data_IF_634000163967
#
_entry.id   IF_634000163967
#
_cell.length_a   1.000
_cell.length_b   1.000
_cell.length_c   1.000
_cell.angle_alpha   90.00
_cell.angle_beta   90.00
_cell.angle_gamma   90.00
#
_symmetry.space_group_name_H-M   'P 1'
#
loop_
_entity.id
_entity.type
_entity.pdbx_description
1 polymer ?
#
# COMPACT_ATOMS: atom_id res chain seq x y z
N UNK A 1 68.47 -34.02 9.67
CA UNK A 1 69.58 -34.96 10.48
C UNK A 1 69.36 -35.08 11.61
N UNK A 2 69.51 -36.22 12.11
CA UNK A 2 69.95 -36.51 13.50
C UNK A 2 71.35 -36.09 13.71
N UNK A 3 71.39 -35.93 14.75
CA UNK A 3 72.82 -36.14 15.16
C UNK A 3 72.77 -36.89 16.75
N UNK A 4 73.65 -37.62 16.82
CA UNK A 4 74.22 -38.48 17.89
C UNK A 4 75.28 -37.80 19.00
N UNK A 5 74.87 -37.92 20.20
CA UNK A 5 76.12 -37.36 21.05
C UNK A 5 76.97 -38.00 21.49
N UNK A 6 78.06 -37.75 21.86
CA UNK A 6 79.66 -37.97 21.87
C UNK A 6 79.59 -39.75 22.54
N UNK A 7 78.35 -39.91 23.40
CA UNK A 7 78.20 -41.62 24.34
C UNK A 7 77.36 -42.36 23.22
N UNK A 8 77.12 -42.34 22.29
CA UNK A 8 76.31 -43.38 21.41
C UNK A 8 74.75 -42.95 21.45
N UNK A 9 74.20 -41.75 22.43
CA UNK A 9 72.60 -42.10 22.50
C UNK A 9 72.09 -41.34 21.54
N UNK A 10 71.05 -41.90 20.48
CA UNK A 10 70.32 -41.01 19.37
C UNK A 10 70.00 -39.80 20.28
N UNK A 11 70.52 -38.62 19.82
CA UNK A 11 69.21 -37.21 19.65
C UNK A 11 68.41 -37.86 19.15
N UNK A 12 66.94 -38.36 19.79
CA UNK A 12 65.62 -37.94 19.22
C UNK A 12 65.43 -36.42 19.35
N UNK A 13 65.68 -35.56 17.99
CA UNK A 13 65.21 -34.44 17.82
C UNK A 13 63.46 -34.69 18.11
N UNK A 14 62.65 -34.87 19.22
CA UNK A 14 61.55 -34.66 19.17
C UNK A 14 60.75 -33.77 17.82
N UNK A 15 60.42 -33.82 17.35
CA UNK A 15 59.45 -33.65 16.06
C UNK A 15 58.99 -32.30 16.66
N UNK A 16 58.83 -31.08 16.82
CA UNK A 16 58.31 -30.30 17.69
C UNK A 16 56.61 -30.55 17.92
N UNK A 17 56.41 -31.30 16.32
CA UNK A 17 55.21 -31.72 16.93
C UNK A 17 54.60 -32.56 17.95
N UNK A 18 55.17 -33.38 18.32
CA UNK A 18 55.29 -34.51 19.48
C UNK A 18 55.77 -34.05 20.97
N UNK A 19 55.82 -32.15 21.16
CA UNK A 19 56.12 -32.02 22.58
C UNK A 19 55.31 -30.90 22.66
N UNK A 20 54.42 -31.21 24.23
CA UNK A 20 53.52 -30.22 24.71
C UNK A 20 53.33 -28.79 24.34
N UNK A 21 54.33 -27.83 24.23
CA UNK A 21 54.21 -26.85 23.83
C UNK A 21 54.33 -26.87 22.27
N UNK A 22 54.62 -27.62 21.43
CA UNK A 22 54.37 -27.78 19.97
C UNK A 22 52.44 -28.05 19.96
N UNK A 23 52.10 -28.94 20.26
CA UNK A 23 50.82 -29.39 20.31
C UNK A 23 49.90 -28.11 20.84
N UNK A 24 50.20 -26.76 21.72
CA UNK A 24 49.83 -26.14 22.18
C UNK A 24 49.82 -24.81 21.00
N UNK A 25 51.18 -24.66 20.81
CA UNK A 25 51.12 -23.87 19.34
C UNK A 25 50.56 -24.06 18.09
N UNK A 26 49.99 -25.20 17.72
CA UNK A 26 49.11 -25.69 16.73
C UNK A 26 48.12 -25.44 17.23
N UNK A 27 47.65 -25.93 18.66
CA UNK A 27 46.28 -25.70 18.60
C UNK A 27 45.72 -24.10 18.34
N UNK A 28 46.39 -23.23 18.94
CA UNK A 28 46.28 -21.73 18.95
C UNK A 28 46.67 -20.92 17.61
N UNK A 29 47.37 -21.80 16.75
CA UNK A 29 47.60 -21.59 14.73
C UNK A 29 46.11 -22.02 14.39
N UNK A 30 45.62 -23.03 14.70
CA UNK A 30 44.49 -23.88 14.23
C UNK A 30 43.29 -22.70 14.37
N UNK A 31 42.81 -22.58 15.83
CA UNK A 31 42.03 -21.12 16.77
C UNK A 31 42.06 -19.87 15.87
N UNK A 32 42.99 -19.70 15.55
CA UNK A 32 43.51 -17.78 14.93
C UNK A 32 43.12 -18.54 13.65
N UNK A 33 43.16 -19.37 12.87
CA UNK A 33 42.98 -19.34 11.02
C UNK A 33 41.44 -19.71 11.37
N UNK A 34 40.57 -20.62 12.53
CA UNK A 34 39.44 -20.74 12.25
C UNK A 34 38.57 -19.32 12.85
N UNK A 35 39.16 -18.32 13.67
CA UNK A 35 38.56 -17.32 13.89
C UNK A 35 38.74 -15.94 13.11
N UNK A 36 40.26 -16.53 11.28
CA UNK A 36 40.06 -15.64 11.30
C UNK A 36 39.37 -15.75 9.61
N UNK A 37 39.33 -17.01 9.49
CA UNK A 37 38.07 -17.63 8.29
C UNK A 37 36.45 -17.10 8.54
N UNK A 38 36.15 -17.16 10.34
CA UNK A 38 34.95 -16.50 10.95
C UNK A 38 34.77 -15.22 10.60
N UNK A 39 35.75 -14.69 10.89
CA UNK A 39 35.95 -13.08 10.74
C UNK A 39 35.42 -12.47 9.31
N UNK A 40 36.43 -13.47 8.43
CA UNK A 40 36.18 -12.92 6.64
C UNK A 40 34.81 -13.34 6.35
N UNK A 41 34.02 -14.66 6.54
CA UNK A 41 32.75 -14.82 6.39
C UNK A 41 32.39 -14.00 6.82
N UNK A 42 31.86 -12.88 8.36
CA UNK A 42 31.34 -12.62 9.47
C UNK A 42 30.97 -11.08 8.15
N UNK A 43 32.32 -10.36 7.83
CA UNK A 43 32.61 -9.31 7.10
C UNK A 43 31.92 -9.64 5.41
N UNK A 44 32.13 -10.69 5.22
CA UNK A 44 31.34 -10.95 3.66
C UNK A 44 29.76 -10.67 3.78
N UNK A 45 29.39 -11.83 4.63
CA UNK A 45 28.34 -11.76 4.46
C UNK A 45 27.05 -10.86 5.36
N UNK A 46 28.05 -10.35 6.36
CA UNK A 46 27.63 -9.42 7.22
C UNK A 46 27.26 -8.27 6.11
N UNK A 47 28.21 -7.81 6.08
CA UNK A 47 28.63 -6.55 4.78
C UNK A 47 27.51 -6.64 3.32
N UNK A 48 27.08 -7.97 3.12
CA UNK A 48 26.16 -8.00 1.74
C UNK A 48 25.04 -7.54 2.48
N UNK A 49 24.49 -8.56 3.37
CA UNK A 49 23.69 -8.57 4.17
C UNK A 49 22.99 -7.02 4.35
N UNK A 50 24.24 -6.63 4.83
CA UNK A 50 24.11 -4.93 5.28
C UNK A 50 23.70 -4.36 3.98
N UNK A 51 24.38 -4.09 3.09
CA UNK A 51 24.05 -3.69 1.53
C UNK A 51 23.21 -3.99 1.13
N UNK A 52 22.03 -4.99 1.17
CA UNK A 52 21.00 -5.57 0.17
C UNK A 52 19.47 -5.03 1.23
N UNK A 53 20.12 -5.18 2.61
CA UNK A 53 18.83 -4.74 3.48
C UNK A 53 18.47 -3.37 3.60
N UNK A 54 20.09 -2.45 3.72
CA UNK A 54 19.87 -1.28 4.07
C UNK A 54 20.25 -0.07 3.03
N UNK A 55 21.48 -0.49 2.35
CA UNK A 55 21.82 0.67 1.44
C UNK A 55 21.13 0.74 0.03
N UNK A 56 20.62 -0.81 -0.64
CA UNK A 56 19.71 -0.37 -1.85
C UNK A 56 18.25 -0.47 -1.58
N UNK A 57 17.46 -0.21 -0.39
CA UNK A 57 16.74 0.00 -0.22
C UNK A 57 16.40 1.60 -0.14
N UNK A 58 17.43 2.09 0.70
CA UNK A 58 17.53 3.75 1.06
C UNK A 58 17.81 4.32 -0.44
N UNK A 59 18.55 4.27 -1.16
CA UNK A 59 18.68 4.66 -2.47
C UNK A 59 17.93 4.57 -3.58
N UNK A 60 17.36 3.57 -3.34
CA UNK A 60 15.67 3.60 -4.12
C UNK A 60 14.49 4.54 -3.76
N UNK A 61 14.44 4.57 -2.32
CA UNK A 61 13.55 5.12 -1.52
C UNK A 61 13.73 6.62 -2.23
N UNK A 62 15.36 7.30 -2.27
CA UNK A 62 15.43 8.16 -2.15
C UNK A 62 14.89 8.81 -3.43
N UNK A 63 14.99 8.61 -4.77
CA UNK A 63 14.55 8.43 -6.01
C UNK A 63 12.67 8.25 -6.15
N UNK A 64 12.18 7.54 -5.28
CA UNK A 64 10.69 7.46 -5.45
C UNK A 64 10.26 8.13 -4.73
N UNK A 65 11.01 9.03 -3.67
CA UNK A 65 10.39 10.21 -2.72
C UNK A 65 10.54 11.60 -3.34
N UNK A 66 11.58 11.68 -4.66
CA UNK A 66 11.60 12.87 -4.94
C UNK A 66 10.43 12.83 -6.20
N UNK A 67 10.10 11.57 -7.04
CA UNK A 67 9.32 11.91 -7.69
C UNK A 67 7.49 12.38 -7.03
N UNK A 68 7.76 11.26 -5.75
CA UNK A 68 6.19 11.37 -4.98
C UNK A 68 6.62 13.01 -4.94
N UNK A 69 7.33 14.28 -4.39
CA UNK A 69 7.42 15.51 -3.99
C UNK A 69 7.16 15.96 -5.75
N UNK A 70 7.73 16.19 -6.62
CA UNK A 70 7.14 16.26 -8.48
C UNK A 70 5.85 16.12 -8.25
N UNK A 71 4.99 14.71 -8.27
CA UNK A 71 3.72 14.54 -8.32
C UNK A 71 3.02 16.14 -7.49
N UNK A 72 3.32 15.81 -5.71
CA UNK A 72 2.78 17.06 -5.40
C UNK A 72 3.03 18.34 -5.81
N UNK A 73 4.18 18.97 -6.56
CA UNK A 73 4.36 20.36 -6.47
C UNK A 73 3.62 20.64 -7.86
N UNK A 74 3.38 19.45 -9.06
CA UNK A 74 2.81 19.39 -10.26
C UNK A 74 0.93 19.62 -9.97
N UNK A 75 0.85 19.20 -8.95
CA UNK A 75 -0.42 19.48 -8.29
C UNK A 75 -1.16 21.04 -8.21
N UNK A 76 -0.23 21.85 -7.75
CA UNK A 76 -0.01 23.29 -7.55
C UNK A 76 -0.27 23.94 -9.05
N UNK A 77 -0.40 23.65 -9.97
CA UNK A 77 -0.36 24.25 -11.17
C UNK A 77 -1.48 23.86 -12.12
N UNK A 78 -2.15 24.62 -13.11
CA UNK A 78 -3.32 24.09 -13.99
C UNK A 78 -2.73 22.77 -15.09
N UNK A 79 -4.25 22.04 -14.89
CA UNK A 79 -3.68 21.04 -15.84
C UNK A 79 -3.35 20.87 -17.19
N UNK A 80 -3.89 22.20 -18.09
CA UNK A 80 -2.66 22.44 -19.34
C UNK A 80 -1.36 23.21 -19.24
N UNK A 81 -0.95 23.34 -17.74
CA UNK A 81 0.22 23.78 -17.82
C UNK A 81 1.51 23.22 -18.53
N UNK A 82 2.39 23.57 -19.29
CA UNK A 82 3.80 22.95 -19.31
C UNK A 82 4.45 22.53 -18.64
N UNK A 83 4.76 23.15 -17.45
CA UNK A 83 5.04 23.56 -15.85
C UNK A 83 4.75 21.70 -15.26
N UNK A 84 3.25 21.93 -15.57
CA UNK A 84 3.12 20.54 -14.76
C UNK A 84 3.39 19.23 -15.24
N UNK A 85 2.95 19.45 -16.88
CA UNK A 85 3.40 18.24 -17.82
C UNK A 85 4.85 17.84 -17.16
N UNK A 86 5.71 19.21 -17.42
CA UNK A 86 7.29 18.62 -16.81
C UNK A 86 7.87 17.80 -16.03
N UNK A 87 7.09 18.35 -14.94
CA UNK A 87 6.78 17.96 -13.47
C UNK A 87 6.65 16.13 -13.23
N UNK A 88 5.34 15.93 -13.84
CA UNK A 88 4.76 14.58 -14.25
C UNK A 88 5.97 13.58 -14.91
N UNK A 89 6.61 14.04 -15.83
CA UNK A 89 8.10 13.54 -16.52
C UNK A 89 9.00 13.44 -15.72
N UNK A 90 9.52 14.27 -15.30
CA UNK A 90 10.17 14.23 -13.81
C UNK A 90 10.02 13.07 -13.02
N UNK A 91 8.65 13.30 -12.49
CA UNK A 91 8.51 12.37 -11.71
C UNK A 91 8.57 10.93 -12.05
N UNK A 92 8.34 10.96 -13.62
CA UNK A 92 8.32 8.95 -13.88
C UNK A 92 9.77 8.86 -14.49
N UNK A 93 10.31 9.93 -14.49
CA UNK A 93 11.99 9.40 -15.08
C UNK A 93 12.41 8.77 -13.27
N UNK A 94 12.04 9.65 -11.67
CA UNK A 94 12.65 9.10 -10.82
C UNK A 94 12.12 8.06 -10.44
N UNK A 95 10.97 8.03 -10.80
CA UNK A 95 10.14 6.42 -10.28
C UNK A 95 11.09 5.43 -11.32
N UNK A 96 11.09 5.74 -12.41
CA UNK A 96 11.90 4.79 -13.21
C UNK A 96 13.43 4.75 -12.49
N UNK A 97 14.40 5.59 -12.36
CA UNK A 97 15.29 5.99 -11.59
C UNK A 97 15.45 4.69 -10.06
N UNK A 98 14.27 5.02 -9.10
CA UNK A 98 13.56 3.97 -8.06
C UNK A 98 13.66 2.55 -8.44
N UNK A 99 13.08 2.33 -9.13
CA UNK A 99 12.65 1.33 -10.18
C UNK A 99 13.51 0.41 -10.56
N UNK A 100 14.84 0.89 -11.46
CA UNK A 100 15.76 0.40 -11.84
C UNK A 100 16.95 -0.24 -10.65
N UNK A 101 16.68 0.27 -9.23
CA UNK A 101 17.40 -0.65 -8.19
C UNK A 101 16.47 -1.20 -7.60
N UNK A 102 15.14 -1.00 -7.49
CA UNK A 102 14.11 -1.65 -6.56
C UNK A 102 12.82 -1.93 -7.14
N UNK A 103 12.92 -2.87 -8.10
CA UNK A 103 11.76 -3.02 -9.01
C UNK A 103 10.13 -3.54 -8.05
N UNK A 104 9.21 -2.95 -9.14
CA UNK A 104 8.09 -3.22 -8.31
C UNK A 104 7.38 -3.10 -6.99
N UNK A 105 8.35 -2.15 -6.40
CA UNK A 105 8.06 -2.48 -4.96
C UNK A 105 6.65 -1.62 -4.21
N UNK A 106 5.70 -2.42 -3.98
CA UNK A 106 4.32 -2.61 -3.44
C UNK A 106 4.24 -0.79 -2.78
N UNK A 107 4.86 -0.69 -1.54
CA UNK A 107 4.86 0.42 -0.77
C UNK A 107 4.64 1.73 -1.56
N UNK A 108 6.07 1.78 -2.54
CA UNK A 108 5.82 2.92 -3.91
C UNK A 108 5.10 3.19 -4.85
N UNK A 109 4.61 1.76 -5.39
CA UNK A 109 3.45 1.47 -6.38
C UNK A 109 1.94 2.38 -5.43
N UNK A 110 1.90 2.01 -4.31
CA UNK A 110 0.52 2.35 -3.89
C UNK A 110 0.84 4.05 -3.11
N UNK A 111 2.02 4.23 -3.31
CA UNK A 111 1.71 5.61 -2.83
C UNK A 111 1.72 6.63 -3.94
N UNK A 112 2.49 6.27 -5.08
CA UNK A 112 2.48 6.76 -6.32
C UNK A 112 1.02 7.14 -6.96
N UNK A 113 0.20 6.07 -6.88
CA UNK A 113 -1.13 5.46 -7.21
C UNK A 113 -2.10 6.10 -5.96
N UNK A 114 -1.61 6.72 -4.66
CA UNK A 114 -2.39 8.00 -3.84
C UNK A 114 -2.23 9.28 -4.32
N UNK A 115 -0.90 9.80 -4.54
CA UNK A 115 -0.43 10.84 -5.13
C UNK A 115 -1.06 11.31 -6.01
N UNK A 116 -1.00 10.41 -7.29
CA UNK A 116 -1.75 11.15 -8.35
C UNK A 116 -3.09 10.97 -8.59
N UNK A 117 -4.06 10.50 -7.68
CA UNK A 117 -5.12 10.47 -7.38
C UNK A 117 -5.94 11.59 -6.39
N UNK A 118 -4.58 12.10 -5.52
CA UNK A 118 -4.58 13.62 -5.04
C UNK A 118 -4.47 14.23 -6.29
N UNK A 119 -4.17 14.46 -7.10
CA UNK A 119 -3.36 15.57 -8.28
C UNK A 119 -4.67 15.52 -9.27
N UNK A 120 -6.00 14.90 -9.59
CA UNK A 120 -6.93 13.83 -9.90
C UNK A 120 -5.89 13.52 -11.51
N UNK A 121 -5.11 12.96 -11.40
CA UNK A 121 -4.40 11.76 -12.78
C UNK A 121 -4.64 10.91 -12.66
N UNK A 122 -6.22 10.25 -13.07
CA UNK A 122 -6.37 9.07 -12.43
C UNK A 122 -5.89 8.19 -13.40
N UNK A 123 -5.86 8.34 -14.53
CA UNK A 123 -5.15 7.08 -15.38
C UNK A 123 -3.94 6.73 -15.11
N UNK A 124 -3.37 7.65 -14.07
CA UNK A 124 -1.91 7.17 -13.73
C UNK A 124 -2.20 6.47 -12.53
N UNK A 125 -2.64 6.97 -11.68
CA UNK A 125 -3.08 6.31 -10.60
C UNK A 125 -3.61 5.00 -10.40
N UNK A 126 -4.36 4.61 -11.67
CA UNK A 126 -4.90 3.70 -11.72
C UNK A 126 -3.75 1.97 -12.25
N UNK A 127 -3.01 3.26 -13.19
CA UNK A 127 -1.72 1.92 -13.66
C UNK A 127 -0.79 2.21 -12.26
N UNK A 128 -0.89 2.75 -11.58
CA UNK A 128 0.16 2.39 -10.18
C UNK A 128 -0.61 1.61 -9.12
N UNK A 129 -1.99 1.33 -9.26
CA UNK A 129 -2.63 1.17 -7.95
C UNK A 129 -2.94 -0.37 -8.46
N UNK A 130 -3.30 -0.52 -9.84
CA UNK A 130 -3.54 -1.70 -10.56
C UNK A 130 -2.47 -2.19 -11.31
N UNK A 131 -2.06 -1.27 -12.88
CA UNK A 131 -1.68 -1.76 -13.40
C UNK A 131 -2.68 -1.60 -14.92
N UNK A 132 -2.00 -1.94 -16.20
CA UNK A 132 -2.41 -1.44 -17.81
C UNK A 132 -2.62 -2.62 -18.33
N UNK A 133 -3.30 -3.84 -18.89
CA UNK A 133 -3.55 -4.45 -20.05
C UNK A 133 -4.30 -4.50 -21.31
N UNK A 134 -3.95 -5.80 -22.08
CA UNK A 134 -4.56 -5.22 -23.26
C UNK A 134 -5.33 -6.57 -24.02
N UNK A 135 -6.44 -7.18 -23.89
CA UNK A 135 -7.61 -6.01 -23.58
C UNK A 135 -7.95 -5.46 -22.15
N UNK A 136 -8.22 -4.29 -22.30
CA UNK A 136 -8.72 -3.85 -20.62
C UNK A 136 -9.14 -5.01 -19.80
N UNK A 137 -10.34 -4.96 -18.50
CA UNK A 137 -11.02 -5.24 -18.21
C UNK A 137 -12.54 -4.76 -18.60
N UNK A 138 -13.59 -5.08 -19.49
CA UNK A 138 -14.46 -4.52 -20.11
C UNK A 138 -14.48 -4.29 -21.35
N UNK A 139 -13.42 -4.66 -22.03
CA UNK A 139 -13.02 -4.74 -23.47
C UNK A 139 -13.09 -5.77 -23.98
N UNK A 140 -13.98 -6.26 -25.47
CA UNK A 140 -14.02 -7.09 -26.27
C UNK A 140 -15.54 -7.29 -26.82
N UNK A 141 -15.34 -8.20 -28.13
CA UNK A 141 -15.82 -7.92 -29.17
C UNK A 141 -17.73 -8.14 -29.08
N UNK A 142 -17.71 -8.86 -27.70
CA UNK A 142 -18.97 -9.91 -27.15
C UNK A 142 -19.30 -9.88 -25.91
N UNK A 143 -18.67 -8.70 -25.04
CA UNK A 143 -18.27 -8.55 -23.58
C UNK A 143 -19.71 -8.53 -23.02
N UNK A 144 -20.01 -9.10 -21.75
CA UNK A 144 -20.77 -8.51 -20.98
C UNK A 144 -20.54 -7.34 -20.35
N UNK A 145 -21.41 -6.41 -20.04
CA UNK A 145 -20.64 -4.99 -20.08
C UNK A 145 -20.53 -5.02 -18.69
N UNK A 146 -21.42 -5.96 -17.86
CA UNK A 146 -20.64 -6.06 -16.56
C UNK A 146 -19.12 -6.34 -16.06
N UNK A 147 -18.39 -6.52 -16.90
CA UNK A 147 -16.88 -6.83 -16.77
C UNK A 147 -15.85 -5.37 -16.63
N UNK A 148 -16.37 -4.41 -17.26
CA UNK A 148 -15.92 -2.84 -17.01
C UNK A 148 -15.67 -2.40 -15.39
N UNK A 149 -14.88 -1.60 -15.42
CA UNK A 149 -14.78 -1.02 -13.88
C UNK A 149 -15.37 -0.53 -13.22
N UNK A 150 -16.17 0.35 -14.37
CA UNK A 150 -17.56 1.33 -13.46
C UNK A 150 -18.57 -0.08 -13.19
N UNK A 151 -18.71 -0.90 -13.49
CA UNK A 151 -20.08 -2.14 -13.06
C UNK A 151 -19.40 -3.61 -12.28
N UNK A 152 -18.27 -3.97 -12.43
CA UNK A 152 -17.62 -4.88 -11.77
C UNK A 152 -17.92 -4.76 -10.69
N UNK A 153 -18.82 -6.22 -10.40
CA UNK A 153 -19.27 -6.39 -8.79
C UNK A 153 -17.89 -6.76 -7.75
N UNK A 154 -17.35 -8.21 -8.86
CA UNK A 154 -16.09 -8.65 -7.63
C UNK A 154 -14.54 -8.41 -8.42
N UNK A 155 -13.49 -7.90 -7.21
CA UNK A 155 -12.28 -8.07 -7.37
C UNK A 155 -11.89 -8.90 -8.37
N UNK A 156 -10.96 -8.59 -9.44
CA UNK A 156 -10.46 -9.41 -10.38
C UNK A 156 -9.94 -10.43 -9.72
N UNK A 157 -9.90 -11.90 -9.78
CA UNK A 157 -9.10 -13.32 -9.39
C UNK A 157 -8.02 -13.41 -11.16
N UNK A 158 -6.58 -12.94 -10.64
CA UNK A 158 -5.94 -13.34 -11.63
C UNK A 158 -4.49 -13.82 -11.52
N UNK A 159 -4.44 -14.81 -12.57
CA UNK A 159 -3.21 -15.96 -12.81
C UNK A 159 -2.74 -15.48 -13.56
N UNK A 160 -0.78 -15.99 -14.08
CA UNK A 160 -0.43 -16.04 -15.03
C UNK A 160 -0.96 -17.01 -15.94
N UNK A 161 -0.88 -16.62 -17.34
CA UNK A 161 -1.47 -18.23 -18.43
C UNK A 161 -0.44 -19.50 -17.88
N UNK A 162 -1.11 -20.41 -18.39
CA UNK A 162 -0.34 -21.77 -18.21
C UNK A 162 0.51 -21.79 -18.68
N UNK A 163 1.92 -22.47 -17.92
CA UNK A 163 3.35 -22.04 -18.12
C UNK A 163 4.22 -21.11 -18.21
N UNK A 164 4.13 -19.89 -17.79
CA UNK A 164 4.35 -18.74 -17.31
C UNK A 164 4.74 -18.65 -16.22
N UNK A 165 6.07 -17.77 -16.21
CA UNK A 165 6.32 -17.21 -14.55
C UNK A 165 6.81 -16.09 -15.21
N UNK A 166 6.66 -15.03 -13.61
CA UNK A 166 7.06 -13.93 -13.62
C UNK A 166 8.60 -13.09 -14.12
N UNK A 167 8.27 -12.35 -15.35
CA UNK A 167 10.06 -11.86 -15.40
C UNK A 167 10.03 -10.46 -15.67
N UNK A 168 10.41 -9.81 -14.93
CA UNK A 168 10.78 -8.39 -15.46
C UNK A 168 11.34 -8.03 -16.23
N UNK A 169 12.22 -8.53 -17.14
CA UNK A 169 13.06 -8.35 -18.46
C UNK A 169 11.48 -8.21 -19.49
N UNK A 170 10.61 -9.02 -19.58
CA UNK A 170 9.45 -9.00 -20.45
C UNK A 170 8.25 -7.37 -20.33
N UNK A 171 8.66 -6.75 -19.55
CA UNK A 171 7.77 -5.50 -18.67
C UNK A 171 8.25 -4.24 -18.90
N UNK A 172 8.06 -3.52 -18.98
CA UNK A 172 8.44 -1.94 -19.64
C UNK A 172 8.69 -1.42 -18.12
N UNK A 173 10.04 -1.78 -17.56
CA UNK A 173 10.43 -1.28 -16.08
C UNK A 173 11.38 -0.39 -16.40
N UNK A 174 11.81 0.75 -14.99
CA UNK A 174 12.72 1.30 -15.68
C UNK A 174 12.71 2.31 -16.44
N UNK A 175 11.69 2.53 -17.06
CA UNK A 175 11.98 3.29 -18.43
C UNK A 175 11.88 2.58 -19.75
N UNK A 176 12.21 1.32 -19.43
CA UNK A 176 12.59 0.69 -20.22
C UNK A 176 11.49 -0.17 -21.63
N UNK A 177 12.21 0.32 -22.78
CA UNK A 177 10.86 -0.72 -23.76
C UNK A 177 10.36 -2.44 -23.31
N UNK A 178 9.27 -2.33 -23.09
CA UNK A 178 9.15 -3.78 -22.71
C UNK A 178 9.18 -4.83 -24.48
N UNK A 179 9.67 -6.12 -23.33
CA UNK A 179 9.39 -7.16 -25.05
C UNK A 179 8.10 -7.18 -25.39
N UNK A 180 7.98 -7.46 -27.26
CA UNK A 180 6.91 -7.66 -27.89
C UNK A 180 6.30 -9.05 -27.13
N UNK A 181 6.91 -10.07 -26.35
CA UNK A 181 6.35 -11.00 -26.05
C UNK A 181 6.16 -10.78 -24.43
N UNK A 182 5.26 -10.02 -24.29
CA UNK A 182 4.87 -10.08 -23.06
C UNK A 182 4.04 -11.19 -22.54
N UNK A 183 3.90 -11.09 -20.70
CA UNK A 183 3.65 -12.07 -20.11
C UNK A 183 2.49 -11.56 -20.54
N UNK A 184 1.08 -12.63 -19.89
CA UNK A 184 0.02 -12.34 -20.35
C UNK A 184 -1.06 -12.89 -18.87
N UNK A 185 -1.83 -12.63 -18.43
CA UNK A 185 -2.92 -12.79 -17.51
C UNK A 185 -3.52 -13.64 -17.73
N UNK A 186 -4.73 -14.69 -17.12
CA UNK A 186 -6.23 -14.53 -17.41
C UNK A 186 -6.79 -14.37 -15.70
N UNK A 187 -7.83 -13.70 -15.90
CA UNK A 187 -8.81 -13.72 -15.14
C UNK A 187 -9.73 -14.42 -14.88
N UNK A 188 -11.05 -14.14 -13.99
CA UNK A 188 -12.06 -15.29 -13.61
C UNK A 188 -12.85 -15.55 -14.88
N UNK A 189 -12.48 -14.46 -15.76
CA UNK A 189 -13.44 -14.40 -17.23
C UNK A 189 -13.07 -15.50 -18.51
N UNK A 190 -11.73 -15.57 -17.71
CA UNK A 190 -10.96 -16.78 -19.04
C UNK A 190 -9.83 -15.86 -19.86
N UNK A 191 -10.24 -14.74 -20.43
CA UNK A 191 -9.63 -13.89 -21.23
C UNK A 191 -8.36 -13.41 -20.59
N UNK A 192 -7.69 -14.05 -21.62
CA UNK A 192 -5.90 -13.56 -22.23
C UNK A 192 -5.65 -12.44 -22.14
N UNK A 193 -5.03 -11.60 -21.16
CA UNK A 193 -4.70 -10.49 -20.80
C UNK A 193 -3.14 -9.98 -21.10
N UNK A 194 -2.48 -9.60 -22.07
CA UNK A 194 -1.26 -9.07 -22.00
C UNK A 194 -0.88 -7.56 -20.95
N UNK A 195 0.01 -7.96 -20.36
CA UNK A 195 0.56 -7.05 -19.27
C UNK A 195 1.32 -6.02 -19.59
N UNK A 196 0.52 -4.78 -19.80
CA UNK A 196 1.09 -3.75 -20.66
C UNK A 196 2.32 -2.72 -19.52
N UNK A 197 1.51 -2.57 -18.56
CA UNK A 197 2.22 -2.33 -16.84
C UNK A 197 1.81 -3.09 -15.87
N UNK A 198 2.21 -3.22 -14.58
CA UNK A 198 2.18 -3.93 -13.43
C UNK A 198 1.62 -2.64 -12.43
N UNK A 199 1.07 -2.88 -12.03
CA UNK A 199 0.43 -1.94 -10.96
C UNK A 199 0.82 -2.81 -9.33
N UNK A 200 0.49 -2.06 -7.85
CA UNK A 200 0.76 -2.68 -6.96
C UNK A 200 -0.67 -4.15 -6.95
N UNK A 201 -1.48 -4.24 -7.73
CA UNK A 201 -2.32 -5.34 -7.52
C UNK A 201 -1.78 -6.35 -8.00
N UNK A 202 -1.44 -6.24 -10.14
CA UNK A 202 -0.54 -7.26 -10.92
C UNK A 202 0.47 -7.88 -10.19
N UNK A 203 1.90 -6.78 -9.38
CA UNK A 203 2.81 -6.91 -8.83
C UNK A 203 2.34 -8.30 -7.38
N UNK A 204 1.29 -7.94 -6.30
CA UNK A 204 1.31 -8.27 -5.74
C UNK A 204 0.67 -9.54 -6.15
N UNK A 205 -0.24 -9.67 -6.76
CA UNK A 205 -0.84 -11.05 -6.64
C UNK A 205 -0.02 -12.00 -8.00
N UNK A 206 1.01 -11.73 -8.40
CA UNK A 206 1.17 -12.18 -9.69
C UNK A 206 3.12 -12.82 -9.45
N UNK A 207 3.62 -11.55 -9.25
CA UNK A 207 5.18 -11.82 -9.09
C UNK A 207 5.10 -12.18 -7.26
N UNK A 208 5.15 -11.72 -6.53
CA UNK A 208 4.63 -11.45 -4.96
C UNK A 208 4.22 -12.87 -4.32
N UNK A 209 3.25 -12.97 -5.03
CA UNK A 209 1.79 -14.02 -4.49
C UNK A 209 1.63 -13.86 -2.58
N UNK A 210 1.65 -12.75 -2.40
CA UNK A 210 1.41 -12.44 -1.12
C UNK A 210 0.14 -11.19 -1.00
N UNK A 211 -0.09 -11.44 -0.26
CA UNK A 211 -1.42 -10.19 0.36
C UNK A 211 -0.75 -8.65 0.78
N UNK A 212 -1.54 -8.07 0.34
CA UNK A 212 -0.93 -6.80 1.08
C UNK A 212 -2.05 -5.63 0.77
N UNK A 213 -2.68 -5.26 2.45
CA UNK A 213 -3.40 -4.61 2.89
C UNK A 213 -3.52 -3.08 2.51
N UNK A 214 -2.07 -2.57 1.96
CA UNK A 214 -2.30 -1.23 1.76
C UNK A 214 -2.87 -1.03 0.23
N UNK A 215 -2.49 -2.15 -0.83
CA UNK A 215 -3.08 -1.83 -1.84
C UNK A 215 -4.51 -2.45 -2.17
N UNK A 216 -4.85 -3.40 -1.11
CA UNK A 216 -6.46 -3.50 -1.20
C UNK A 216 -7.19 -2.41 -0.72
N UNK A 217 -6.72 -1.45 0.14
CA UNK A 217 -7.11 -0.52 0.83
C UNK A 217 -7.37 0.72 -0.47
N UNK A 218 -5.97 1.09 -1.03
CA UNK A 218 -6.00 2.16 -1.87
C UNK A 218 -6.96 2.14 -3.47
N UNK A 219 -6.96 0.68 -3.61
CA UNK A 219 -7.89 0.72 -4.75
C UNK A 219 -9.65 0.67 -4.55
N UNK A 220 -9.65 0.22 -2.92
CA UNK A 220 -11.27 0.73 -2.39
C UNK A 220 -11.80 1.94 -2.13
N UNK A 221 -10.39 2.31 -1.76
CA UNK A 221 -10.03 4.32 -1.90
C UNK A 221 -10.33 5.18 -3.34
N UNK A 222 -9.43 4.43 -4.35
CA UNK A 222 -9.78 5.10 -5.17
C UNK A 222 -11.29 4.91 -6.07
N UNK A 223 -11.49 3.74 -6.06
CA UNK A 223 -12.93 3.27 -6.67
C UNK A 223 -13.94 3.89 -5.84
N UNK A 224 -13.71 4.33 -4.57
CA UNK A 224 -14.93 5.20 -3.82
C UNK A 224 -14.90 6.57 -3.79
N UNK A 225 -14.40 7.57 -4.62
CA UNK A 225 -13.71 8.40 -4.76
C UNK A 225 -14.95 9.39 -4.82
N UNK A 226 -14.72 10.37 -4.16
CA UNK A 226 -16.09 11.42 -4.50
C UNK A 226 -16.20 12.65 -4.75
N UNK A 227 -14.52 13.00 -5.41
CA UNK A 227 -14.02 13.81 -5.73
C UNK A 227 -15.02 14.44 -7.04
N UNK A 228 -15.45 15.59 -7.49
CA UNK A 228 -16.13 15.88 -8.81
C UNK A 228 -15.89 15.29 -10.24
N UNK A 229 -14.19 16.20 -9.80
CA UNK A 229 -13.69 15.74 -10.91
C UNK A 229 -13.22 13.98 -11.31
N UNK A 230 -13.61 12.77 -10.38
CA UNK A 230 -13.53 11.55 -10.19
C UNK A 230 -14.90 10.91 -10.77
N UNK A 231 -16.04 11.37 -10.29
CA UNK A 231 -17.20 11.30 -10.31
C UNK A 231 -18.03 11.92 -11.39
N UNK A 232 -17.65 12.65 -12.24
CA UNK A 232 -17.40 12.89 -13.68
C UNK A 232 -17.56 12.24 -14.84
N UNK A 233 -18.03 11.80 -15.68
CA UNK A 233 -17.59 10.69 -16.69
C UNK A 233 -16.60 11.81 -17.83
N UNK A 234 -17.04 12.79 -17.84
CA UNK A 234 -16.28 13.59 -19.01
C UNK A 234 -14.74 13.69 -18.72
N UNK A 235 -14.57 14.06 -17.51
CA UNK A 235 -12.86 13.71 -16.70
C UNK A 235 -12.47 13.11 -16.48
N UNK A 236 -12.74 11.48 -16.85
CA UNK A 236 -12.06 10.68 -17.07
C UNK A 236 -11.95 9.75 -15.52
N UNK A 237 -12.35 10.14 -14.52
CA UNK A 237 -12.53 9.41 -13.48
C UNK A 237 -13.26 8.32 -13.25
N UNK A 238 -14.71 8.55 -13.77
CA UNK A 238 -16.14 8.04 -14.26
C UNK A 238 -16.14 6.36 -14.52
N UNK A 239 -15.11 6.49 -15.29
CA UNK A 239 -14.77 4.91 -15.78
C UNK A 239 -14.31 4.07 -14.64
N UNK A 240 -13.77 4.59 -13.30
CA UNK A 240 -13.69 4.20 -12.21
C UNK A 240 -14.73 4.23 -11.41
N UNK A 241 -15.25 4.96 -11.16
CA UNK A 241 -16.44 5.24 -9.97
C UNK A 241 -17.17 3.92 -9.49
N UNK A 242 -16.83 3.11 -8.56
CA UNK A 242 -17.84 1.96 -8.33
C UNK A 242 -17.48 1.91 -6.67
N UNK A 243 -18.32 1.81 -6.11
CA UNK A 243 -18.52 2.06 -4.65
C UNK A 243 -18.49 0.01 -4.34
N UNK A 244 -19.40 -0.88 -5.15
CA UNK A 244 -19.74 -2.18 -4.99
C UNK A 244 -17.86 -2.77 -4.68
N UNK A 245 -17.22 -2.33 -5.62
CA UNK A 245 -16.31 -2.92 -6.05
C UNK A 245 -15.13 -2.17 -4.96
N UNK A 246 -15.48 -1.25 -4.51
CA UNK A 246 -14.66 -0.38 -3.30
C UNK A 246 -14.68 -1.47 -2.28
N UNK A 247 -16.36 -1.27 -1.84
CA UNK A 247 -16.62 -2.59 -0.39
C UNK A 247 -15.65 -3.72 -0.67
N UNK A 248 -15.59 -4.30 -1.90
CA UNK A 248 -14.79 -5.59 -1.96
C UNK A 248 -13.45 -5.48 -2.10
N UNK A 249 -13.42 -4.26 -2.24
CA UNK A 249 -12.00 -4.39 -2.01
C UNK A 249 -10.86 -4.07 -0.93
N UNK A 250 -11.94 -3.10 0.05
CA UNK A 250 -12.16 -3.56 1.45
C UNK A 250 -12.22 -4.57 2.60
N UNK A 251 -13.31 -5.42 1.43
CA UNK A 251 -13.18 -6.97 2.33
C UNK A 251 -12.04 -8.06 1.96
N UNK A 252 -11.22 -8.13 1.04
CA UNK A 252 -10.48 -8.50 1.10
C UNK A 252 -9.31 -8.04 2.06
N UNK A 253 -9.32 -7.24 2.75
CA UNK A 253 -8.19 -6.96 4.11
C UNK A 253 -8.37 -8.06 4.83
N UNK A 254 -9.76 -8.44 4.66
CA UNK A 254 -10.31 -9.68 5.78
C UNK A 254 -10.10 -11.24 5.77
N UNK A 255 -10.44 -11.09 4.27
CA UNK A 255 -10.50 -12.59 3.72
C UNK A 255 -9.11 -12.99 3.36
N UNK A 256 -8.40 -12.31 2.64
CA UNK A 256 -7.15 -12.38 2.01
C UNK A 256 -5.78 -12.31 3.47
N UNK A 257 -6.03 -11.38 3.42
CA UNK A 257 -4.90 -10.45 4.54
C UNK A 257 -4.53 -11.10 5.67
N UNK A 258 -5.94 -11.88 5.96
CA UNK A 258 -5.90 -12.59 7.19
C UNK A 258 -5.60 -12.05 8.68
N UNK A 259 -6.50 -10.66 8.63
CA UNK A 259 -6.83 -9.82 9.43
C UNK A 259 -8.62 -9.71 9.87
N UNK A 260 -8.83 -10.66 11.15
CA UNK A 260 -10.10 -10.75 11.82
C UNK A 260 -10.88 -9.28 11.40
N UNK A 261 -10.12 -8.27 11.88
CA UNK A 261 -10.74 -6.90 12.14
C UNK A 261 -9.11 -6.13 11.19
N UNK A 262 -9.38 -4.58 10.34
CA UNK A 262 -8.83 -3.30 10.28
C UNK A 262 -9.60 -2.52 10.57
N UNK A 263 -9.62 -1.62 11.06
CA UNK A 263 -10.00 -0.39 11.52
C UNK A 263 -10.49 0.87 10.23
N UNK A 264 -9.40 0.57 9.38
CA UNK A 264 -9.23 1.65 8.03
C UNK A 264 -10.69 1.03 6.95
N UNK A 265 -10.50 -0.28 6.90
CA UNK A 265 -11.46 -1.38 5.84
C UNK A 265 -12.56 -0.75 6.71
N UNK A 266 -12.84 -1.02 7.69
CA UNK A 266 -14.11 -0.84 8.29
C UNK A 266 -14.71 0.44 8.12
N UNK A 267 -14.04 1.58 8.40
CA UNK A 267 -14.46 2.84 7.94
C UNK A 267 -14.34 3.40 6.79
N UNK A 268 -14.00 2.26 5.84
CA UNK A 268 -13.89 2.82 4.36
C UNK A 268 -15.29 2.50 3.73
N UNK A 269 -15.52 1.27 4.43
CA UNK A 269 -16.92 0.85 4.17
C UNK A 269 -18.37 1.32 4.71
N UNK A 270 -18.12 1.99 5.71
CA UNK A 270 -18.80 2.87 6.66
C UNK A 270 -19.11 4.03 5.70
N UNK A 271 -18.20 4.62 4.97
CA UNK A 271 -18.21 5.86 4.65
C UNK A 271 -18.58 5.75 3.13
N UNK A 272 -18.41 5.07 2.57
CA UNK A 272 -19.34 4.30 1.21
C UNK A 272 -20.85 4.62 1.72
N UNK A 273 -21.69 3.74 2.47
CA UNK A 273 -22.44 3.74 2.92
C UNK A 273 -23.24 5.38 3.37
N UNK A 274 -22.10 5.73 4.25
CA UNK A 274 -22.59 7.13 4.36
C UNK A 274 -22.78 8.08 3.12
N UNK A 275 -21.98 8.07 2.25
CA UNK A 275 -22.04 8.62 1.47
C UNK A 275 -23.04 8.25 0.02
N UNK A 276 -23.50 7.17 0.26
CA UNK A 276 -24.85 6.58 -0.48
C UNK A 276 -25.87 7.26 0.71
N UNK A 277 -25.95 8.06 1.53
CA UNK A 277 -27.09 8.25 2.20
C UNK A 277 -27.61 7.02 3.13
N UNK A 278 -27.16 6.01 2.96
CA UNK A 278 -27.37 4.21 3.66
C UNK A 278 -26.94 4.40 5.77
N UNK A 279 -27.64 5.89 5.88
CA UNK A 279 -27.09 5.65 7.69
C UNK A 279 -27.13 4.62 8.51
N UNK A 280 -28.39 4.11 8.30
CA UNK A 280 -28.13 3.02 9.10
C UNK A 280 -27.48 1.55 8.87
N UNK A 281 -26.91 1.31 7.51
CA UNK A 281 -25.72 0.89 7.41
C UNK A 281 -24.39 1.67 7.68
N UNK A 282 -24.09 2.65 7.94
CA UNK A 282 -22.78 3.09 7.84
C UNK A 282 -22.71 3.00 9.31
N UNK A 283 -23.98 4.08 10.09
CA UNK A 283 -24.06 3.20 11.59
C UNK A 283 -23.61 2.21 12.34
N UNK A 284 -23.94 1.07 11.78
CA UNK A 284 -23.91 -0.52 11.65
C UNK A 284 -22.38 -0.47 11.93
N UNK A 285 -21.42 -0.05 10.78
CA UNK A 285 -20.06 -0.52 10.48
C UNK A 285 -19.41 0.18 11.04
N UNK A 286 -19.47 1.66 11.55
CA UNK A 286 -18.99 2.52 12.48
C UNK A 286 -19.33 2.03 14.42
N UNK A 287 -20.25 1.04 14.29
CA UNK A 287 -20.85 0.57 15.87
C UNK A 287 -19.48 -0.34 15.65
N UNK A 288 -19.13 -1.35 14.94
CA UNK A 288 -18.40 -2.43 14.51
C UNK A 288 -17.14 -2.07 15.21
N UNK A 289 -16.66 -0.73 14.70
CA UNK A 289 -15.01 -0.36 15.63
C UNK A 289 -15.46 0.37 16.75
N UNK A 290 -16.46 0.98 17.11
CA UNK A 290 -16.50 1.19 18.69
C UNK A 290 -16.75 -0.07 20.20
N UNK A 291 -17.50 -1.04 19.33
CA UNK A 291 -17.67 -2.28 20.00
C UNK A 291 -16.02 -3.18 19.80
N UNK A 292 -15.24 -2.63 19.34
CA UNK A 292 -13.72 -3.34 19.61
C UNK A 292 -12.97 -2.09 20.17
N UNK A 293 -12.76 -0.71 19.57
CA UNK A 293 -12.57 -0.04 20.69
C UNK A 293 -13.49 1.36 20.46
N UNK A 294 -13.68 1.24 21.90
CA UNK A 294 -14.94 2.56 22.30
C UNK A 294 -13.89 3.83 22.22
N UNK A 295 -12.90 3.87 22.38
CA UNK A 295 -12.19 5.42 22.56
C UNK A 295 -11.42 5.66 20.63
N UNK A 296 -11.91 4.83 19.57
CA UNK A 296 -11.57 4.86 18.41
C UNK A 296 -12.23 6.83 17.85
N UNK A 297 -11.52 7.77 17.98
CA UNK A 297 -11.85 8.67 17.34
C UNK A 297 -12.54 8.21 15.88
N UNK A 298 -11.90 7.29 14.75
CA UNK A 298 -12.43 6.97 13.69
C UNK A 298 -14.04 6.50 13.42
N UNK A 299 -14.24 5.50 14.49
CA UNK A 299 -15.35 4.95 14.88
C UNK A 299 -16.30 6.28 15.66
N UNK A 300 -16.15 6.75 16.36
CA UNK A 300 -16.71 7.63 17.15
C UNK A 300 -17.45 9.26 16.65
N UNK A 301 -16.22 9.51 15.34
CA UNK A 301 -16.38 10.36 14.76
C UNK A 301 -17.01 10.20 13.60
N UNK A 302 -16.81 9.00 12.57
CA UNK A 302 -18.16 8.10 12.05
C UNK A 302 -19.07 7.97 12.52
N UNK A 303 -19.84 7.73 13.47
CA UNK A 303 -21.27 7.76 14.42
C UNK A 303 -21.51 9.03 14.06
N UNK A 304 -20.62 10.03 15.22
CA UNK A 304 -21.34 11.47 14.88
C UNK A 304 -21.60 11.97 13.91
N UNK A 305 -20.95 12.19 12.89
CA UNK A 305 -20.88 12.66 11.52
C UNK A 305 -22.75 11.75 11.06
N UNK A 306 -22.45 10.57 11.07
CA UNK A 306 -23.76 9.74 10.41
C UNK A 306 -25.17 10.67 11.31
N UNK A 307 -24.90 10.55 12.71
CA UNK A 307 -26.12 10.85 13.33
C UNK A 307 -26.45 12.43 13.08
N UNK A 308 -25.22 13.72 12.98
CA UNK A 308 -25.70 14.35 12.30
C UNK A 308 -26.11 14.84 10.71
N UNK A 309 -25.83 13.85 9.92
CA UNK A 309 -26.96 13.54 8.77
C UNK A 309 -28.25 12.89 8.95
N UNK A 310 -28.59 11.91 10.00
CA UNK A 310 -29.69 11.61 10.34
C UNK A 310 -30.87 12.29 10.84
N UNK A 311 -30.17 13.54 11.44
CA UNK A 311 -30.80 14.89 12.13
C UNK A 311 -31.56 15.73 11.58
N UNK A 312 -30.37 15.68 10.36
CA UNK A 312 -31.42 16.75 8.89
C UNK A 312 -32.06 16.29 8.08
N UNK A 313 -32.40 14.73 8.14
CA UNK A 313 -33.28 14.47 8.05
C UNK A 313 -35.23 13.96 8.54
N UNK A 314 -34.30 13.99 10.01
CA UNK A 314 -35.62 13.57 10.78
C UNK A 314 -36.44 14.54 11.41
N UNK A 315 -34.84 15.56 12.07
CA UNK A 315 -35.43 16.78 12.92
C UNK A 315 -34.71 16.22 14.28
N UNK A 316 -34.42 14.83 14.70
CA UNK A 316 -34.49 14.45 16.23
C UNK A 316 -32.74 14.78 16.59
N UNK A 317 -32.47 15.63 17.58
CA UNK A 317 -31.05 15.99 18.01
C UNK A 317 -30.63 14.86 18.66
N UNK A 318 -31.53 13.97 19.26
CA UNK A 318 -31.14 13.17 20.31
C UNK A 318 -30.18 12.50 20.45
N UNK A 319 -29.68 11.93 19.22
CA UNK A 319 -28.46 11.17 18.99
C UNK A 319 -27.52 11.91 19.07
N UNK A 320 -27.39 12.71 18.31
CA UNK A 320 -26.27 13.75 18.12
C UNK A 320 -25.60 14.44 19.52
N UNK A 321 -26.39 14.53 20.58
CA UNK A 321 -26.54 15.18 21.66
C UNK A 321 -25.80 14.53 22.58
N UNK A 322 -26.73 13.09 22.63
CA UNK A 322 -26.36 11.93 23.90
C UNK A 322 -24.56 11.22 23.29
N UNK A 323 -24.55 11.35 21.38
CA UNK A 323 -23.63 10.73 21.27
C UNK A 323 -22.37 11.47 21.80
N UNK A 324 -22.56 13.11 21.43
CA UNK A 324 -21.07 13.95 21.88
C UNK A 324 -21.03 14.23 23.22
N UNK A 325 -22.11 13.84 23.93
CA UNK A 325 -22.01 14.15 25.47
C UNK A 325 -20.92 12.66 25.60
N UNK A 326 -21.06 11.99 25.11
CA UNK A 326 -20.57 10.26 25.84
C UNK A 326 -19.16 10.89 25.01
N UNK A 327 -18.88 11.12 24.09
CA UNK A 327 -17.04 11.30 23.31
C UNK A 327 -16.63 12.37 24.17
N UNK A 328 -17.68 13.26 24.67
CA UNK A 328 -16.84 14.47 25.31
C UNK A 328 -16.49 14.59 27.14
N UNK A 329 -17.65 13.72 27.41
CA UNK A 329 -17.71 13.42 28.74
C UNK A 329 -16.92 12.05 29.65
N UNK A 330 -17.20 11.13 28.67
CA UNK A 330 -16.72 9.48 29.01
C UNK A 330 -15.94 9.13 28.23
N UNK A 331 -15.38 9.48 27.03
CA UNK A 331 -14.23 9.20 26.48
C UNK A 331 -12.77 10.10 26.59
N UNK A 332 -13.32 11.72 26.80
CA UNK A 332 -12.45 12.60 26.38
C UNK A 332 -11.59 12.54 25.14
N UNK A 333 -12.31 12.27 24.35
CA UNK A 333 -11.50 12.18 22.58
C UNK A 333 -12.07 13.03 22.11
N UNK A 334 -12.78 14.13 22.35
CA UNK A 334 -13.17 15.56 21.34
C UNK A 334 -12.23 16.26 20.57
N UNK A 335 -10.97 16.34 21.09
CA UNK A 335 -10.34 16.77 20.47
C UNK A 335 -9.17 15.56 19.77
N UNK A 336 -9.14 14.54 19.61
CA UNK A 336 -8.87 13.61 18.78
C UNK A 336 -9.58 13.36 17.11
N UNK A 337 -10.73 13.95 17.35
CA UNK A 337 -11.35 14.30 16.06
C UNK A 337 -11.49 15.11 15.47
N UNK A 338 -11.44 14.38 13.61
CA UNK A 338 -11.15 15.32 12.99
C UNK A 338 -11.64 16.60 12.85
N UNK A 339 -10.96 17.84 12.27
CA UNK A 339 -11.12 19.02 12.15
C UNK A 339 -12.43 19.13 10.83
N UNK A 340 -12.76 18.17 10.10
CA UNK A 340 -14.46 17.78 9.46
C UNK A 340 -15.48 17.21 10.04
N UNK A 341 -15.10 16.45 11.55
CA UNK A 341 -16.26 16.24 12.35
C UNK A 341 -16.28 17.17 12.68
N UNK A 342 -15.42 18.06 13.49
CA UNK A 342 -15.47 18.94 14.34
C UNK A 342 -16.10 20.40 14.01
N UNK A 343 -15.95 20.58 12.91
CA UNK A 343 -17.27 21.71 11.85
C UNK A 343 -18.51 21.53 11.42
N UNK A 344 -18.43 20.08 11.03
CA UNK A 344 -20.29 19.16 11.36
C UNK A 344 -21.00 19.66 12.53
N UNK A 345 -20.23 19.23 13.55
CA UNK A 345 -20.49 19.31 15.13
C UNK A 345 -21.31 20.97 15.30
N UNK A 346 -20.04 21.54 15.04
CA UNK A 346 -20.01 23.26 15.32
C UNK A 346 -22.03 23.60 14.27
N UNK A 347 -21.62 23.37 13.09
CA UNK A 347 -22.85 23.41 12.30
C UNK A 347 -24.48 23.05 12.87
N UNK A 348 -24.52 21.63 13.43
CA UNK A 348 -25.19 21.50 14.16
C UNK A 348 -25.57 22.61 15.28
N UNK A 349 -24.97 22.44 16.28
CA UNK A 349 -25.04 23.37 17.02
C UNK A 349 -25.86 24.68 16.66
N UNK A 350 -25.39 25.65 15.94
CA UNK A 350 -25.26 26.49 15.41
C UNK A 350 -26.88 26.69 14.82
N UNK A 351 -27.21 26.15 13.98
CA UNK A 351 -28.44 25.79 13.42
C UNK A 351 -29.39 25.46 14.47
N UNK A 352 -29.13 24.28 15.83
CA UNK A 352 -29.88 23.88 16.31
C UNK A 352 -30.37 24.87 17.58
N UNK A 353 -29.66 26.02 17.41
CA UNK A 353 -29.78 27.02 18.01
C UNK A 353 -30.85 28.51 17.31
N UNK A 354 -30.23 28.40 16.44
CA UNK A 354 -31.79 29.00 15.04
C UNK A 354 -32.98 28.86 15.07
N UNK A 355 -32.82 27.54 15.30
CA UNK A 355 -34.53 26.83 15.20
C UNK A 355 -35.09 26.59 16.38
N UNK A 356 -34.06 27.29 17.47
CA UNK A 356 -34.84 27.28 19.07
C UNK A 356 -35.87 28.40 19.36
N UNK A 357 -34.36 29.95 18.60
CA UNK A 357 -34.78 30.69 18.46
C UNK A 357 -35.89 31.37 17.74
N UNK A 358 -36.49 30.47 16.61
CA UNK A 358 -37.38 31.09 15.85
C UNK A 358 -38.47 30.46 16.03
N UNK A 359 -38.26 28.84 17.54
CA UNK A 359 -39.64 28.33 18.03
C UNK A 359 -40.40 29.53 18.64
N UNK A 360 -39.16 30.08 19.71
CA UNK A 360 -39.47 31.06 21.05
C UNK A 360 -40.14 32.30 20.75
N UNK A 361 -40.14 32.95 19.06
CA UNK A 361 -40.71 33.65 18.50
C UNK A 361 -41.92 33.59 17.97
#
# INVERSE_FOLDING_TARGET
MSGFSKDGVPIISTDPVYTKEGLQRQKKLIRRTILGIAATIFIVVGGTLFYRNFIVPKQAAQYYDQGLTLIREAGAYPKNSETRKRKFFEAEESFARGENILPNHLKYLNLYGIEYTRVEEYDRAFEKLFGKVSPDFGAGGEEPSSNAWDKREKVPIITLAKGQVWDNSKLPIAGKVGSENRMTLIAQDGIQRKILKAGAYIVMRLEKQTHDNPTYKNLGRFHSSIMPSFTESSLGGGKYKNDQLAINFYKQVYTDGNEPYDEESTAGIAKIYYNRREFGKAASFYNKIVEIDPSSPMGQGGLLSTYIEMWKEDGNPQFVINHHRQIKNNLEIEKKLSLHVLSKLASFYYKSEQKRIKNSL
#
